data_IF_931040429096
#
_entry.id   IF_931040429096
#
_cell.length_a   1.000
_cell.length_b   1.000
_cell.length_c   1.000
_cell.angle_alpha   90.00
_cell.angle_beta   90.00
_cell.angle_gamma   90.00
#
_symmetry.space_group_name_H-M   'P 1'
#
loop_
_entity.id
_entity.type
_entity.pdbx_description
1 polymer ?
#
# COMPACT_ATOMS: atom_id res chain seq x y z
N UNK A 1 -20.97 33.12 13.14
CA UNK A 1 -20.68 31.56 13.10
C UNK A 1 -20.23 30.67 12.15
N UNK A 2 -19.18 31.02 12.15
CA UNK A 2 -18.53 30.07 10.75
C UNK A 2 -17.77 28.94 11.03
N UNK A 3 -18.84 27.84 10.31
CA UNK A 3 -18.78 26.47 10.44
C UNK A 3 -17.43 26.19 9.56
N UNK A 4 -16.56 25.22 10.21
CA UNK A 4 -15.37 25.09 9.50
C UNK A 4 -16.50 23.86 8.85
N UNK A 5 -15.83 23.81 7.30
CA UNK A 5 -16.24 22.86 6.78
C UNK A 5 -15.65 21.46 7.06
N UNK A 6 -16.55 20.69 6.86
CA UNK A 6 -16.50 19.00 7.92
C UNK A 6 -15.42 18.66 6.39
N UNK A 7 -14.44 18.31 6.12
CA UNK A 7 -13.65 17.78 5.39
C UNK A 7 -14.27 16.35 5.61
N UNK A 8 -14.98 15.99 4.48
CA UNK A 8 -15.40 14.46 4.34
C UNK A 8 -13.85 13.86 3.89
N UNK A 9 -13.68 13.24 5.15
CA UNK A 9 -12.47 12.23 5.02
C UNK A 9 -13.01 11.14 3.88
N UNK A 10 -12.58 10.71 3.23
CA UNK A 10 -12.79 9.75 1.43
C UNK A 10 -11.60 8.81 1.84
N UNK A 11 -10.73 8.88 2.88
CA UNK A 11 -9.98 7.62 3.01
C UNK A 11 -9.85 7.74 4.87
N UNK A 12 -9.90 5.95 5.32
CA UNK A 12 -9.71 6.27 6.40
C UNK A 12 -8.89 6.35 7.15
N UNK A 13 -8.40 7.36 8.52
CA UNK A 13 -7.34 7.56 8.87
C UNK A 13 -6.72 6.43 9.75
N UNK A 14 -7.45 5.65 9.76
CA UNK A 14 -6.79 4.30 10.60
C UNK A 14 -7.25 2.92 9.96
N UNK A 15 -6.74 2.11 9.55
CA UNK A 15 -7.06 0.81 9.25
C UNK A 15 -6.31 -0.46 10.69
N UNK A 16 -7.51 -1.56 11.05
CA UNK A 16 -7.00 -1.93 11.85
C UNK A 16 -7.58 -3.42 11.26
N UNK A 17 -6.41 -4.17 10.75
CA UNK A 17 -6.51 -6.10 10.75
C UNK A 17 -6.09 -7.01 11.91
N UNK A 18 -6.06 -8.68 11.57
CA UNK A 18 -5.77 -9.27 12.86
C UNK A 18 -4.30 -8.85 13.56
N UNK A 19 -2.98 -8.45 12.38
CA UNK A 19 -2.02 -7.98 12.87
C UNK A 19 -1.54 -7.02 12.82
N UNK A 20 -1.75 -5.96 11.78
CA UNK A 20 -1.37 -4.61 11.19
C UNK A 20 -2.62 -4.05 11.52
N UNK A 21 -1.62 -2.76 11.84
CA UNK A 21 -2.47 -1.11 12.27
C UNK A 21 -1.22 -0.56 10.65
N UNK A 22 -2.60 0.62 10.01
CA UNK A 22 -2.03 1.24 8.95
C UNK A 22 -2.66 2.09 9.77
N UNK A 23 -1.80 3.27 9.79
CA UNK A 23 -2.00 4.17 10.74
C UNK A 23 -1.48 5.32 9.72
N UNK A 24 -2.55 6.56 9.26
CA UNK A 24 -2.31 7.26 7.78
C UNK A 24 -0.87 8.77 8.39
N UNK A 25 -0.32 8.26 7.11
CA UNK A 25 1.25 8.77 6.84
C UNK A 25 0.71 10.36 6.98
N UNK A 26 0.76 11.53 8.27
CA UNK A 26 0.71 12.66 8.63
C UNK A 26 1.69 13.38 9.50
N UNK A 27 1.63 14.59 9.13
CA UNK A 27 2.04 15.32 10.57
C UNK A 27 1.08 15.02 12.15
N UNK A 28 1.92 15.47 12.91
CA UNK A 28 1.36 14.62 13.95
C UNK A 28 0.25 13.31 14.83
N UNK A 29 0.52 12.82 13.73
CA UNK A 29 0.15 11.13 13.81
C UNK A 29 1.74 10.01 13.68
N UNK A 30 2.37 11.05 12.97
CA UNK A 30 4.34 9.97 12.96
C UNK A 30 4.99 11.10 12.98
N UNK A 31 6.20 10.83 14.18
CA UNK A 31 6.88 11.60 14.44
C UNK A 31 8.23 11.14 13.01
N UNK A 32 8.70 12.29 12.44
CA UNK A 32 9.37 11.92 11.84
C UNK A 32 11.19 11.55 11.95
N UNK A 33 11.36 11.99 12.97
CA UNK A 33 12.41 11.40 13.72
C UNK A 33 12.68 9.70 13.68
N UNK A 34 11.43 9.01 14.21
CA UNK A 34 10.74 7.90 14.93
C UNK A 34 11.00 6.77 13.07
N UNK A 35 10.36 7.72 12.26
CA UNK A 35 10.48 7.37 10.83
C UNK A 35 11.15 7.52 10.53
N UNK A 36 12.40 8.53 10.18
CA UNK A 36 13.52 8.37 9.71
C UNK A 36 15.01 7.19 10.38
N UNK A 37 14.40 7.25 11.40
CA UNK A 37 15.87 5.78 12.50
C UNK A 37 14.86 4.50 11.57
N UNK A 38 13.54 4.49 11.49
CA UNK A 38 13.62 3.34 11.23
C UNK A 38 14.49 3.25 9.41
N UNK A 39 13.91 4.24 8.66
CA UNK A 39 14.13 3.69 7.39
C UNK A 39 15.43 4.46 7.30
N UNK A 40 16.47 4.87 8.12
CA UNK A 40 17.46 4.72 8.14
C UNK A 40 18.40 3.56 8.33
N UNK A 41 18.31 2.28 8.80
CA UNK A 41 18.56 0.91 8.75
C UNK A 41 19.00 0.20 8.05
N UNK A 42 19.68 -0.56 7.98
CA UNK A 42 20.32 -1.17 6.20
C UNK A 42 19.50 -2.48 6.24
N UNK A 43 18.81 -2.80 6.73
CA UNK A 43 17.72 -3.89 6.08
C UNK A 43 16.55 -2.73 5.29
N UNK A 44 16.29 -1.72 5.42
CA UNK A 44 15.62 -0.82 4.58
C UNK A 44 16.43 -0.34 3.26
N UNK A 45 17.54 0.64 3.73
CA UNK A 45 18.04 0.94 2.48
C UNK A 45 18.61 -0.08 1.66
N UNK A 46 18.92 -1.60 2.26
CA UNK A 46 19.25 -2.25 0.75
C UNK A 46 18.08 -3.19 0.06
N UNK A 47 17.95 -4.21 0.70
CA UNK A 47 16.84 -5.18 0.03
C UNK A 47 15.48 -5.22 -0.21
N UNK A 48 14.88 -3.85 1.38
CA UNK A 48 13.96 -3.29 0.93
C UNK A 48 13.62 -2.42 -0.10
N UNK A 49 14.06 -1.54 -0.29
CA UNK A 49 14.08 -0.63 -1.48
C UNK A 49 14.95 -0.95 -2.76
N UNK A 50 15.14 -2.08 -3.31
CA UNK A 50 16.05 -2.32 -4.17
C UNK A 50 15.07 -2.23 -5.48
N UNK A 51 14.09 -2.37 -5.47
CA UNK A 51 12.58 -2.05 -6.54
C UNK A 51 12.85 -0.25 -6.41
N UNK A 52 12.41 -0.05 -5.19
CA UNK A 52 11.77 1.26 -5.19
C UNK A 52 13.06 2.11 -4.31
N UNK A 53 13.75 2.57 -5.07
CA UNK A 53 15.24 3.08 -4.43
C UNK A 53 14.93 4.50 -4.24
N UNK A 54 13.81 5.26 -4.45
CA UNK A 54 13.32 6.54 -4.04
C UNK A 54 12.50 6.78 -2.86
N UNK A 55 12.58 5.26 -2.19
CA UNK A 55 12.16 5.31 -0.59
C UNK A 55 13.59 5.14 0.48
N UNK A 56 14.64 5.42 -0.16
CA UNK A 56 15.89 5.46 0.67
C UNK A 56 16.28 7.14 0.95
N UNK A 57 15.69 7.11 2.11
CA UNK A 57 15.77 8.40 2.86
C UNK A 57 17.11 8.89 3.23
N UNK A 58 17.97 9.86 3.26
CA UNK A 58 19.48 9.82 3.46
C UNK A 58 19.52 11.20 5.07
N UNK A 59 18.26 11.61 4.77
CA UNK A 59 18.33 12.99 5.33
C UNK A 59 16.69 12.84 6.10
N UNK A 60 16.45 13.22 7.45
CA UNK A 60 15.60 13.07 8.06
C UNK A 60 14.19 14.59 7.46
N UNK A 61 15.09 15.51 6.61
CA UNK A 61 13.78 16.50 5.85
C UNK A 61 13.71 15.70 4.44
N UNK A 62 14.55 14.79 4.09
CA UNK A 62 13.63 14.09 3.10
C UNK A 62 12.41 13.44 3.76
N UNK A 63 12.23 12.92 4.88
CA UNK A 63 10.89 12.28 5.40
C UNK A 63 9.88 13.46 5.43
N UNK A 64 10.11 14.89 5.95
CA UNK A 64 9.37 15.90 6.29
C UNK A 64 8.42 15.73 4.91
N UNK A 65 9.56 16.00 3.64
CA UNK A 65 9.29 16.31 1.95
C UNK A 65 7.67 15.09 2.17
N UNK A 66 8.27 13.62 1.91
CA UNK A 66 7.63 12.69 2.29
C UNK A 66 5.94 12.48 3.05
N UNK A 67 6.17 13.42 4.18
CA UNK A 67 5.16 13.46 4.79
C UNK A 67 4.54 14.57 3.92
N UNK A 68 4.72 15.46 4.03
CA UNK A 68 3.98 16.55 3.09
C UNK A 68 3.74 15.99 2.18
N UNK A 69 4.10 15.14 1.07
CA UNK A 69 3.77 14.73 -0.16
C UNK A 69 2.50 13.56 -0.13
N UNK A 70 2.59 13.32 1.32
CA UNK A 70 2.01 12.20 1.79
C UNK A 70 0.01 13.22 1.62
N UNK A 71 0.06 13.72 2.67
CA UNK A 71 -0.49 14.40 3.03
C UNK A 71 -1.76 15.30 1.70
N UNK A 72 -0.98 16.19 0.57
CA UNK A 72 -0.92 16.31 -0.24
C UNK A 72 -2.04 15.43 -1.16
N UNK A 73 -1.59 14.67 -1.68
CA UNK A 73 -2.32 13.12 -2.27
C UNK A 73 -3.71 12.70 -1.25
N UNK A 74 -3.49 12.63 -0.20
CA UNK A 74 -4.47 12.15 0.62
C UNK A 74 -5.83 13.63 0.34
N UNK A 75 -5.19 15.09 0.12
CA UNK A 75 -6.05 15.82 0.19
C UNK A 75 -6.92 16.25 -1.03
N UNK A 76 -6.16 15.73 -2.00
CA UNK A 76 -6.30 15.58 -3.39
C UNK A 76 -7.14 14.49 -3.73
N UNK A 77 -7.13 13.49 -3.03
CA UNK A 77 -8.14 12.23 -2.92
C UNK A 77 -7.28 11.21 -4.58
N UNK A 78 -5.82 11.44 -4.44
CA UNK A 78 -5.18 10.94 -5.54
C UNK A 78 -4.46 9.69 -4.79
N UNK A 79 -4.17 9.69 -3.41
CA UNK A 79 -3.66 8.36 -2.61
C UNK A 79 -3.58 8.71 -1.24
N UNK A 80 -4.20 7.44 -0.66
CA UNK A 80 -3.89 7.39 0.57
C UNK A 80 -2.78 6.20 1.12
N UNK A 81 -2.02 7.17 1.87
CA UNK A 81 -0.62 6.75 2.63
C UNK A 81 -0.70 6.45 3.68
N UNK A 82 0.04 5.31 4.42
CA UNK A 82 0.13 4.92 5.10
C UNK A 82 1.04 4.51 5.71
N UNK A 83 1.75 4.57 7.38
CA UNK A 83 2.95 3.67 8.63
C UNK A 83 2.26 2.30 8.25
N UNK A 84 2.65 1.24 8.79
CA UNK A 84 2.40 -0.10 8.77
C UNK A 84 3.03 -0.29 9.74
N UNK A 85 2.69 -0.70 11.27
CA UNK A 85 2.71 -1.19 12.38
C UNK A 85 2.15 -2.40 12.47
N UNK A 86 2.64 -3.59 13.35
CA UNK A 86 2.60 -5.03 13.40
C UNK A 86 2.29 -5.12 15.01
N UNK A 87 1.33 -5.59 15.15
CA UNK A 87 0.46 -5.87 16.86
C UNK A 87 1.35 -6.88 17.42
N UNK A 88 1.97 -8.11 16.76
CA UNK A 88 2.81 -8.68 17.08
C UNK A 88 4.44 -8.43 17.27
N UNK A 89 4.24 -7.36 16.81
CA UNK A 89 5.98 -6.94 17.14
C UNK A 89 5.84 -5.28 18.27
N UNK A 90 4.65 -5.56 18.86
CA UNK A 90 4.38 -4.54 20.18
C UNK A 90 3.78 -2.99 19.14
N UNK A 91 3.54 -2.90 17.95
CA UNK A 91 3.69 -1.74 17.63
C UNK A 91 4.74 -1.34 16.92
N UNK A 92 5.60 -1.96 16.40
CA UNK A 92 6.77 -1.62 15.85
C UNK A 92 6.29 -1.11 14.51
N UNK A 93 7.19 0.02 13.82
CA UNK A 93 6.65 -0.11 12.38
C UNK A 93 7.43 -0.92 11.22
N UNK A 94 6.98 -1.15 10.59
CA UNK A 94 7.04 -3.00 10.00
C UNK A 94 7.33 -2.45 8.42
N UNK A 95 6.93 -1.27 7.77
CA UNK A 95 6.55 -0.73 6.27
C UNK A 95 5.92 0.56 5.75
N UNK A 96 5.61 0.39 5.19
CA UNK A 96 4.83 1.68 4.34
C UNK A 96 3.58 0.79 3.41
N UNK A 97 2.74 1.80 3.06
CA UNK A 97 2.20 1.61 2.09
C UNK A 97 1.64 2.78 1.58
N UNK A 98 0.60 2.12 0.57
CA UNK A 98 -0.39 3.44 -0.51
C UNK A 98 -1.39 2.68 -1.21
N UNK A 99 -3.09 2.85 -0.80
CA UNK A 99 -3.77 2.65 -2.11
C UNK A 99 -4.01 4.11 -2.65
N UNK A 100 -4.09 3.47 -3.97
CA UNK A 100 -4.26 4.86 -5.15
C UNK A 100 -5.33 4.79 -5.75
N UNK A 101 -6.51 5.17 -6.15
CA UNK A 101 -7.25 4.99 -6.69
C UNK A 101 -7.69 6.02 -8.01
N UNK A 102 -8.17 5.61 -9.04
CA UNK A 102 -8.27 5.61 -10.59
C UNK A 102 -9.60 6.12 -10.36
N UNK A 103 -10.23 6.94 -9.71
CA UNK A 103 -11.58 7.13 -9.79
C UNK A 103 -12.46 7.30 -11.37
N UNK A 104 -11.67 7.82 -12.56
CA UNK A 104 -12.19 7.83 -13.66
C UNK A 104 -12.55 6.72 -14.51
N UNK A 105 -11.29 6.16 -14.15
CA UNK A 105 -11.16 4.12 -14.59
C UNK A 105 -12.15 3.39 -13.87
N UNK A 106 -12.43 3.90 -12.82
CA UNK A 106 -13.21 2.92 -11.43
C UNK A 106 -12.63 1.55 -11.21
N UNK A 107 -11.43 2.01 -10.88
CA UNK A 107 -9.87 1.11 -10.59
C UNK A 107 -9.14 1.93 -8.76
N UNK A 108 -8.28 0.74 -8.42
CA UNK A 108 -7.54 1.26 -7.35
C UNK A 108 -6.72 0.03 -7.38
N UNK A 109 -5.12 0.93 -7.09
CA UNK A 109 -3.91 0.21 -7.31
C UNK A 109 -3.41 0.03 -5.35
N UNK A 110 -2.23 0.01 -5.21
CA UNK A 110 -1.70 -0.20 -3.93
C UNK A 110 -0.56 -0.68 -4.41
N UNK A 111 0.40 -0.40 -3.33
CA UNK A 111 2.13 -0.37 -3.38
C UNK A 111 2.48 -0.89 -1.52
N UNK A 112 3.26 -1.77 -1.53
CA UNK A 112 4.40 -1.82 0.07
C UNK A 112 5.61 -1.83 -0.19
N UNK A 113 6.21 -1.51 0.78
CA UNK A 113 7.66 -1.60 1.41
C UNK A 113 7.84 -1.67 2.63
N UNK A 114 8.23 -3.27 3.06
CA UNK A 114 8.29 -3.73 4.27
C UNK A 114 9.56 -4.15 4.64
N UNK A 115 10.41 -3.54 5.19
CA UNK A 115 11.66 -3.81 5.83
C UNK A 115 11.88 -5.26 5.66
N UNK A 116 12.74 -5.88 5.52
CA UNK A 116 13.66 -7.29 5.09
C UNK A 116 13.01 -7.97 6.06
N UNK A 117 13.29 -8.28 7.40
CA UNK A 117 13.19 -8.88 8.64
C UNK A 117 12.01 -9.12 8.61
N UNK A 118 11.01 -8.36 7.87
CA UNK A 118 9.37 -8.87 8.09
C UNK A 118 9.00 -9.30 6.89
N UNK A 119 9.84 -9.93 6.31
CA UNK A 119 9.66 -10.91 5.09
C UNK A 119 8.93 -12.53 5.49
N UNK A 120 8.30 -12.64 4.59
CA UNK A 120 7.18 -14.38 4.54
C UNK A 120 6.27 -14.07 6.03
N UNK A 121 6.30 -13.30 6.53
CA UNK A 121 5.15 -12.86 7.74
C UNK A 121 3.82 -13.04 7.09
N UNK A 122 3.52 -12.91 5.82
CA UNK A 122 2.12 -12.78 5.11
C UNK A 122 1.36 -11.28 5.51
N UNK A 123 2.66 -10.74 5.53
CA UNK A 123 1.70 -9.19 6.18
C UNK A 123 1.57 -8.36 4.69
N UNK A 124 2.25 -8.47 3.55
CA UNK A 124 1.61 -8.05 2.79
C UNK A 124 0.76 -8.43 2.23
N UNK A 125 0.23 -10.16 2.23
CA UNK A 125 -0.83 -10.73 1.90
C UNK A 125 -2.24 -9.64 2.86
N UNK A 126 -1.82 -9.85 3.51
CA UNK A 126 -3.24 -9.08 5.14
C UNK A 126 -3.30 -8.01 4.46
N UNK A 127 -2.44 -6.76 4.18
CA UNK A 127 -2.58 -5.26 4.03
C UNK A 127 -3.18 -5.58 2.39
N UNK A 128 -3.06 -6.62 1.42
CA UNK A 128 -3.45 -6.31 0.32
C UNK A 128 -5.23 -6.71 0.26
N UNK A 129 -5.56 -7.86 1.25
CA UNK A 129 -6.79 -7.98 1.80
C UNK A 129 -7.50 -7.23 1.90
N UNK A 130 -7.16 -6.21 2.99
CA UNK A 130 -7.81 -4.96 3.38
C UNK A 130 -8.07 -3.95 2.23
N UNK A 131 -7.35 -3.92 1.69
CA UNK A 131 -7.38 -2.35 0.21
C UNK A 131 -8.38 -3.24 -0.58
N UNK A 132 -8.29 -4.15 -1.31
CA UNK A 132 -9.51 -5.11 -2.16
C UNK A 132 -10.69 -5.20 -1.56
N UNK A 133 -10.66 -5.43 -0.38
CA UNK A 133 -11.96 -5.13 0.48
C UNK A 133 -12.80 -3.56 0.36
N UNK A 134 -12.12 -2.92 0.40
CA UNK A 134 -11.91 -1.23 0.57
C UNK A 134 -12.29 -0.97 -1.09
N UNK A 135 -11.70 -1.54 -1.64
CA UNK A 135 -11.69 -1.43 -3.23
C UNK A 135 -13.40 -1.37 -3.79
N UNK A 136 -13.69 -2.79 -3.61
CA UNK A 136 -15.38 -3.47 -3.95
C UNK A 136 -16.00 -2.91 -3.05
N UNK A 137 -15.78 -3.36 -1.90
CA UNK A 137 -17.17 -3.07 -0.77
C UNK A 137 -17.50 -1.58 0.09
N UNK A 138 -16.35 -0.77 -0.32
CA UNK A 138 -16.08 0.29 0.15
C UNK A 138 -16.42 1.54 -0.84
N UNK A 139 -15.46 1.70 -1.20
CA UNK A 139 -15.19 2.53 -2.46
C UNK A 139 -16.42 1.96 -3.89
N UNK A 140 -16.84 1.23 -4.00
CA UNK A 140 -17.33 0.51 -5.25
C UNK A 140 -17.21 0.92 -6.23
N UNK A 141 -15.77 0.43 -6.47
CA UNK A 141 -14.94 0.41 -7.78
C UNK A 141 -15.13 -0.88 -8.84
N UNK A 142 -14.77 -1.07 -9.89
CA UNK A 142 -14.97 -2.27 -10.69
C UNK A 142 -13.72 -3.32 -10.51
N UNK A 143 -12.24 -2.78 -10.35
CA UNK A 143 -11.19 -3.48 -10.50
C UNK A 143 -10.15 -2.83 -9.76
N UNK A 144 -9.38 -4.16 -9.07
CA UNK A 144 -8.18 -3.61 -8.05
C UNK A 144 -6.87 -4.26 -9.13
N UNK A 145 -5.94 -3.61 -8.80
CA UNK A 145 -4.73 -4.11 -9.74
C UNK A 145 -3.70 -3.47 -8.97
N UNK A 146 -2.35 -4.07 -9.71
CA UNK A 146 -1.24 -4.54 -8.97
C UNK A 146 0.24 -4.54 -9.69
N UNK A 147 1.36 -3.88 -9.34
CA UNK A 147 2.69 -4.50 -10.59
C UNK A 147 3.62 -4.43 -9.51
N UNK A 148 4.44 -5.64 -10.19
CA UNK A 148 5.69 -5.52 -9.40
C UNK A 148 6.55 -5.86 -10.49
N UNK A 149 7.70 -5.43 -10.32
CA UNK A 149 9.27 -5.47 -11.49
C UNK A 149 9.61 -6.89 -12.11
N UNK A 150 9.68 -6.91 -13.07
CA UNK A 150 9.86 -8.18 -13.52
C UNK A 150 11.09 -9.45 -13.22
N UNK A 151 11.85 -8.80 -12.30
CA UNK A 151 13.07 -9.50 -11.51
C UNK A 151 12.46 -9.30 -10.09
N UNK A 152 11.52 -9.11 -9.76
CA UNK A 152 11.27 -8.73 -8.16
C UNK A 152 10.54 -10.32 -7.98
N UNK A 153 10.63 -11.16 -8.03
CA UNK A 153 10.36 -12.19 -7.07
C UNK A 153 9.51 -12.88 -5.63
N UNK A 154 10.20 -11.95 -4.66
CA UNK A 154 9.17 -11.82 -3.54
C UNK A 154 8.03 -11.13 -3.76
N UNK A 155 8.06 -10.14 -4.17
CA UNK A 155 6.82 -9.36 -4.49
C UNK A 155 5.57 -9.93 -5.78
N UNK A 156 6.43 -10.77 -6.66
CA UNK A 156 5.80 -11.36 -6.88
C UNK A 156 4.81 -12.55 -6.76
N UNK A 157 5.46 -13.60 -5.74
CA UNK A 157 4.81 -14.29 -5.23
C UNK A 157 4.02 -13.98 -4.33
N UNK A 158 4.29 -13.00 -2.81
CA UNK A 158 3.05 -12.21 -2.48
C UNK A 158 2.05 -11.89 -3.46
N UNK A 159 2.40 -11.08 -4.81
CA UNK A 159 0.86 -10.81 -5.32
C UNK A 159 0.23 -11.87 -5.93
N UNK A 160 0.73 -13.22 -6.02
CA UNK A 160 0.30 -14.36 -6.73
C UNK A 160 -0.72 -14.17 -5.63
N UNK A 161 -0.56 -14.94 -4.52
CA UNK A 161 -1.17 -15.52 -3.35
C UNK A 161 -2.77 -14.79 -3.17
N UNK A 162 -2.40 -13.41 -3.26
CA UNK A 162 -3.69 -12.65 -2.71
C UNK A 162 -4.22 -12.73 -3.93
N UNK A 163 -4.04 -12.55 -5.00
CA UNK A 163 -4.73 -12.54 -6.19
C UNK A 163 -5.48 -13.68 -7.05
N UNK A 164 -4.77 -14.75 -6.54
CA UNK A 164 -5.36 -16.17 -6.96
C UNK A 164 -6.38 -16.35 -5.58
N UNK A 165 -5.90 -15.93 -4.17
CA UNK A 165 -7.32 -16.20 -3.07
C UNK A 165 -8.84 -14.81 -3.96
N UNK A 166 -8.68 -14.27 -4.39
CA UNK A 166 -9.90 -13.07 -4.58
C UNK A 166 -9.87 -13.42 -6.24
N UNK A 167 -9.70 -14.56 -6.96
CA UNK A 167 -10.19 -15.13 -8.58
C UNK A 167 -9.56 -14.52 -9.11
N UNK A 168 -8.48 -13.60 -8.95
CA UNK A 168 -7.77 -12.75 -9.82
C UNK A 168 -6.92 -13.42 -11.00
N UNK A 169 -5.96 -12.83 -11.27
CA UNK A 169 -5.35 -13.22 -12.76
C UNK A 169 -3.73 -12.50 -13.55
N UNK A 170 -3.21 -13.25 -13.39
CA UNK A 170 -1.79 -12.14 -14.03
C UNK A 170 -2.07 -11.80 -15.41
N UNK A 171 -2.00 -11.09 -15.81
CA UNK A 171 -2.59 -10.25 -17.07
C UNK A 171 -1.37 -9.89 -17.92
N UNK A 172 -0.03 -10.34 -17.85
CA UNK A 172 1.14 -9.96 -18.83
C UNK A 172 2.20 -9.30 -18.14
N UNK A 173 3.40 -9.41 -18.46
CA UNK A 173 4.47 -8.46 -18.82
C UNK A 173 4.20 -7.04 -19.82
N UNK A 174 4.44 -6.28 -18.85
CA UNK A 174 4.03 -5.03 -19.67
C UNK A 174 6.01 -4.39 -20.18
N UNK A 175 6.24 -4.19 -20.74
CA UNK A 175 7.64 -4.26 -21.00
C UNK A 175 7.87 -2.93 -21.41
N UNK A 176 9.57 -2.40 -20.98
CA UNK A 176 9.76 -0.81 -20.72
C UNK A 176 9.27 0.13 -19.88
N UNK A 177 8.38 -0.58 -19.14
CA UNK A 177 6.82 0.29 -18.42
C UNK A 177 7.49 1.39 -16.99
N UNK A 178 8.39 0.69 -16.38
CA UNK A 178 8.68 1.57 -15.27
C UNK A 178 10.06 2.29 -15.43
N UNK A 179 10.32 3.74 -15.10
CA UNK A 179 11.40 4.34 -15.04
C UNK A 179 12.05 4.68 -13.62
N UNK A 180 13.29 3.56 -13.43
CA UNK A 180 13.85 3.85 -12.65
C UNK A 180 14.80 5.26 -12.04
N UNK A 181 15.25 5.90 -11.03
CA UNK A 181 16.16 7.15 -11.11
C UNK A 181 17.40 7.30 -11.59
N UNK A 182 17.90 5.84 -12.17
CA UNK A 182 19.31 5.48 -12.61
C UNK A 182 19.32 5.85 -14.55
N UNK A 183 17.68 6.15 -15.18
CA UNK A 183 17.19 6.06 -16.06
C UNK A 183 17.06 5.06 -16.52
N UNK A 184 17.43 3.77 -16.51
CA UNK A 184 16.87 2.13 -16.81
C UNK A 184 15.33 2.12 -16.47
N UNK A 185 14.64 1.76 -17.50
CA UNK A 185 13.17 1.71 -17.67
C UNK A 185 13.25 0.22 -17.38
N UNK A 186 12.34 -0.60 -16.45
CA UNK A 186 12.28 -2.04 -16.25
C UNK A 186 10.88 -2.39 -16.86
N UNK A 187 10.21 -3.99 -16.88
CA UNK A 187 9.36 -4.50 -17.16
C UNK A 187 8.75 -4.09 -16.05
N UNK A 188 7.22 -4.84 -16.02
CA UNK A 188 6.90 -4.91 -14.88
C UNK A 188 5.62 -6.66 -15.21
N UNK A 189 5.49 -6.64 -14.16
CA UNK A 189 4.46 -8.03 -14.40
C UNK A 189 3.20 -7.40 -14.02
N UNK A 190 1.96 -7.23 -14.34
CA UNK A 190 0.83 -6.62 -14.23
C UNK A 190 -0.28 -7.98 -13.67
N UNK A 191 -1.26 -7.58 -12.43
CA UNK A 191 -2.13 -8.65 -11.99
C UNK A 191 -2.90 -7.79 -11.76
N UNK A 192 -4.68 -8.45 -12.09
CA UNK A 192 -5.76 -7.59 -11.65
C UNK A 192 -6.89 -8.63 -10.99
N UNK A 193 -7.64 -7.99 -10.26
CA UNK A 193 -8.97 -8.79 -9.56
C UNK A 193 -9.99 -7.60 -10.26
N UNK A 194 -11.16 -8.21 -11.00
CA UNK A 194 -12.19 -7.11 -11.32
C UNK A 194 -13.41 -7.65 -10.32
N UNK A 195 -14.59 -6.84 -10.16
CA UNK A 195 -15.24 -7.63 -9.36
C UNK A 195 -16.26 -8.64 -9.78
N UNK A 196 -16.76 -9.17 -10.51
CA UNK A 196 -17.19 -10.08 -10.90
C UNK A 196 -16.25 -11.55 -10.43
N UNK A 197 -14.62 -11.32 -10.16
CA UNK A 197 -14.04 -11.93 -9.79
C UNK A 197 -14.03 -12.36 -8.48
N UNK A 198 -13.81 -11.22 -8.01
CA UNK A 198 -13.96 -10.30 -6.39
C UNK A 198 -15.37 -11.63 -5.99
N UNK A 199 -16.76 -11.38 -6.37
CA UNK A 199 -18.11 -11.32 -6.03
C UNK A 199 -17.88 -13.05 -5.82
N UNK A 200 -17.34 -13.76 -7.15
CA UNK A 200 -17.53 -15.00 -7.04
C UNK A 200 -16.49 -15.70 -5.95
N UNK A 201 -15.06 -15.11 -5.19
CA UNK A 201 -14.22 -16.29 -4.75
C UNK A 201 -14.76 -15.92 -3.22
N UNK A 202 -15.61 -14.73 -3.20
CA UNK A 202 -15.85 -14.38 -1.98
C UNK A 202 -17.24 -14.63 -1.59
N UNK A 203 -17.94 -15.50 -2.41
CA UNK A 203 -19.32 -15.27 -2.21
C UNK A 203 -19.67 -16.62 -0.77
N UNK A 204 -20.37 -16.56 0.26
CA UNK A 204 -20.26 -17.06 0.73
C UNK A 204 -18.99 -17.51 2.41
N UNK A 205 -17.58 -16.70 1.61
CA UNK A 205 -16.59 -16.45 2.89
C UNK A 205 -16.54 -15.57 3.39
N UNK A 206 -16.27 -15.67 4.99
CA UNK A 206 -16.15 -14.60 5.57
C UNK A 206 -14.93 -13.62 5.26
N UNK A 207 -15.75 -12.26 5.03
CA UNK A 207 -14.37 -11.39 4.64
C UNK A 207 -13.65 -11.09 5.84
N UNK A 208 -12.58 -10.56 5.18
CA UNK A 208 -11.81 -9.91 6.34
C UNK A 208 -11.89 -9.39 7.50
N UNK A 209 -11.56 -9.63 8.76
CA UNK A 209 -12.31 -8.75 9.88
C UNK A 209 -11.40 -7.53 9.79
N UNK A 210 -11.72 -6.78 9.98
CA UNK A 210 -10.75 -5.14 10.15
C UNK A 210 -11.89 -3.56 10.45
N UNK A 211 -11.23 -2.99 10.98
CA UNK A 211 -11.92 -1.97 11.70
C UNK A 211 -11.24 -0.88 10.92
N UNK A 212 -12.02 0.30 10.63
CA UNK A 212 -12.33 1.59 9.71
C UNK A 212 -11.75 2.58 10.99
N UNK A 213 -11.56 3.65 10.73
CA UNK A 213 -11.69 5.28 11.74
C UNK A 213 -11.24 6.02 10.53
N UNK A 214 -12.15 6.85 10.27
CA UNK A 214 -12.65 7.70 9.86
C UNK A 214 -12.16 9.18 10.05
#
# INVERSE_FOLDING_TARGET
>A
MNGTPMTRNLFPDRIETSRLVFERLRHGTVDPFELYEFVSRDDWQGDATEHMPWFRFQRVDQVEEFVDEAERQWDDWDAARYLLRSKDEGGDIVGTTAYSPDWESRRAGSGIVLAKQYWGREYGVERASAFIELTFERYDLDAYYTTCAADNDPSRRMIEKYVERYGGRHEGLLRHHSPRPNGEVTDQHRFSIVRSEYESATRGTETLDFAVDW
#
